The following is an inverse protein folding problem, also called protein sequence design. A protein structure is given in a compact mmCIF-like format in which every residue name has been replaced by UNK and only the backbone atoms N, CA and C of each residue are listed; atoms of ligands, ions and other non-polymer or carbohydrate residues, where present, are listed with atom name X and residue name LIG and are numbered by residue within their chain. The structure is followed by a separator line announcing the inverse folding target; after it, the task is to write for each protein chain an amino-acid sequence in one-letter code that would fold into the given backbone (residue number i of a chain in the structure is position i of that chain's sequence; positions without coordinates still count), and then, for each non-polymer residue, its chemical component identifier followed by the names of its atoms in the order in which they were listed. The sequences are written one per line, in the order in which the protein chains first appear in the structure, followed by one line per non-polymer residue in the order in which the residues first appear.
data_IF_605244959735
#
_entry.id   IF_605244959735
#
_cell.length_a   1.000
_cell.length_b   1.000
_cell.length_c   1.000
_cell.angle_alpha   90.00
_cell.angle_beta   90.00
_cell.angle_gamma   90.00
#
_symmetry.space_group_name_H-M   'P 1'
#
loop_
_entity.id
_entity.type
_entity.pdbx_description
1 polymer ?
#
# COMPACT_ATOMS: atom_id res chain seq x y z
N UNK A 1 9.81 -16.59 -13.63
CA UNK A 1 9.74 -15.10 -13.69
C UNK A 1 8.51 -14.35 -14.14
N UNK A 2 7.53 -13.96 -13.51
CA UNK A 2 6.61 -13.67 -13.41
C UNK A 2 6.28 -12.25 -13.83
N UNK A 3 5.80 -11.47 -14.77
CA UNK A 3 5.77 -10.47 -15.33
C UNK A 3 4.55 -9.44 -14.93
N UNK A 4 4.89 -8.76 -13.51
CA UNK A 4 4.24 -7.50 -13.33
C UNK A 4 4.37 -6.04 -13.66
N UNK A 5 4.39 -5.51 -14.69
CA UNK A 5 4.53 -4.45 -15.32
C UNK A 5 2.72 -4.25 -14.94
N UNK A 6 2.44 -2.91 -14.15
CA UNK A 6 1.46 -1.87 -14.17
C UNK A 6 0.56 -2.27 -13.19
N UNK A 7 0.64 -2.62 -12.26
CA UNK A 7 0.30 -2.83 -10.88
C UNK A 7 1.38 -1.73 -9.69
N UNK A 8 1.09 -0.85 -9.31
CA UNK A 8 1.69 -0.35 -8.28
C UNK A 8 1.65 -1.11 -7.11
N UNK A 9 2.50 -1.89 -7.30
CA UNK A 9 3.14 -2.74 -5.84
C UNK A 9 3.29 -1.86 -4.54
N UNK A 10 2.50 -2.80 -3.33
CA UNK A 10 2.11 -2.30 -2.23
C UNK A 10 3.84 -1.86 -1.66
N UNK A 11 4.76 -2.27 -1.62
CA UNK A 11 5.88 -2.25 -1.61
C UNK A 11 6.33 -0.48 -2.40
N UNK A 12 5.91 -0.33 -3.30
CA UNK A 12 6.32 1.03 -4.40
C UNK A 12 5.33 1.62 -3.46
N UNK A 13 4.39 1.64 -3.39
CA UNK A 13 3.24 3.20 -3.38
C UNK A 13 3.80 3.30 -1.40
N UNK A 14 4.30 2.32 -0.93
CA UNK A 14 4.78 2.48 0.85
C UNK A 14 6.10 3.71 0.62
N UNK A 15 7.04 3.51 -0.50
CA UNK A 15 8.18 4.00 -0.61
C UNK A 15 7.63 5.35 -0.84
N UNK A 16 7.10 5.45 -1.67
CA UNK A 16 6.64 6.78 -2.31
C UNK A 16 5.89 7.71 -1.31
N UNK A 17 4.93 7.27 -0.13
CA UNK A 17 4.39 7.90 0.76
C UNK A 17 5.41 8.19 1.49
N UNK A 18 6.33 7.38 2.09
CA UNK A 18 7.54 7.73 2.82
C UNK A 18 8.51 8.77 2.43
N UNK A 19 8.58 8.70 0.68
CA UNK A 19 9.60 9.93 0.25
C UNK A 19 8.53 11.55 0.00
N UNK A 20 6.89 11.15 0.23
CA UNK A 20 6.43 12.24 0.66
C UNK A 20 6.86 12.48 1.86
N UNK A 21 6.54 12.29 2.96
CA UNK A 21 6.19 12.16 4.26
C UNK A 21 7.89 13.26 4.56
N UNK A 22 9.09 12.70 4.17
CA UNK A 22 10.25 13.41 3.81
C UNK A 22 10.03 14.83 3.61
N UNK A 23 9.64 14.93 2.29
CA UNK A 23 9.71 16.02 1.46
C UNK A 23 8.68 16.96 2.30
N UNK A 24 7.37 16.50 2.77
CA UNK A 24 6.65 17.54 4.02
C UNK A 24 7.44 17.60 5.41
N UNK A 25 8.31 17.31 5.11
CA UNK A 25 8.97 17.48 6.95
C UNK A 25 10.49 18.20 6.41
N UNK A 26 10.53 18.95 5.10
CA UNK A 26 11.66 19.31 4.97
C UNK A 26 10.87 21.20 4.78
N UNK A 27 11.67 21.76 5.40
CA UNK A 27 11.64 23.68 5.87
C UNK A 27 11.35 24.12 4.67
N UNK A 28 12.09 23.61 3.58
CA UNK A 28 12.26 24.64 2.31
C UNK A 28 11.24 24.49 1.41
N UNK A 29 10.13 23.45 1.81
CA UNK A 29 8.92 23.18 1.22
C UNK A 29 8.24 24.43 0.33
N UNK A 30 7.25 24.72 -0.14
CA UNK A 30 6.96 25.70 -0.97
C UNK A 30 4.84 25.47 0.30
N UNK A 31 4.16 26.01 -0.10
CA UNK A 31 3.09 26.09 0.02
C UNK A 31 2.37 25.23 -0.80
N UNK A 32 2.51 25.39 -2.36
CA UNK A 32 1.97 24.82 -3.17
C UNK A 32 2.46 22.95 -3.56
N UNK A 33 3.66 23.19 -3.04
CA UNK A 33 3.94 22.04 -3.04
C UNK A 33 3.83 21.09 -1.97
N UNK A 34 3.65 21.53 -0.80
CA UNK A 34 2.87 21.24 0.42
C UNK A 34 1.81 20.32 0.23
N UNK A 35 1.00 21.04 -0.43
CA UNK A 35 -0.55 21.26 -0.53
C UNK A 35 -0.66 19.36 -2.16
N UNK A 36 0.62 19.62 -2.83
CA UNK A 36 0.54 19.12 -3.74
C UNK A 36 0.73 17.34 -3.12
N UNK A 37 1.70 17.64 -2.47
CA UNK A 37 2.92 16.50 -2.17
C UNK A 37 1.43 15.98 -1.08
N UNK A 38 0.73 16.38 -0.01
CA UNK A 38 -0.47 16.00 0.49
C UNK A 38 -1.72 15.35 -0.26
N UNK A 39 -1.81 16.07 -1.17
CA UNK A 39 -2.81 15.11 -2.18
C UNK A 39 -2.52 14.01 -2.28
N UNK A 40 -0.99 13.69 -3.25
CA UNK A 40 -0.74 12.36 -3.55
C UNK A 40 -0.38 11.69 -2.34
N UNK A 41 -0.21 12.17 -1.16
CA UNK A 41 -0.33 11.13 0.24
C UNK A 41 -1.36 10.64 0.60
N UNK A 42 -1.97 11.34 0.50
CA UNK A 42 -3.81 11.04 0.62
C UNK A 42 -4.02 9.84 -0.45
N UNK A 43 -3.89 10.47 -1.71
CA UNK A 43 -4.37 8.84 -2.71
C UNK A 43 -3.46 7.66 -2.44
N UNK A 44 -2.39 7.53 -2.17
CA UNK A 44 -1.38 6.61 -2.11
C UNK A 44 -1.95 6.13 -0.89
N UNK A 45 -2.15 6.45 0.27
CA UNK A 45 -3.05 5.60 1.37
C UNK A 45 -4.07 5.03 1.41
N UNK A 46 -4.72 5.93 0.37
CA UNK A 46 -5.71 5.41 -0.10
C UNK A 46 -6.27 3.91 -0.75
N UNK A 47 -5.18 3.91 -2.16
CA UNK A 47 -4.60 2.92 -3.02
C UNK A 47 -3.94 1.62 -1.92
N UNK A 48 -2.80 1.88 -1.06
CA UNK A 48 -2.40 0.70 0.09
C UNK A 48 -3.77 0.50 0.54
N UNK A 49 -4.46 0.92 1.50
CA UNK A 49 -5.78 0.24 2.32
C UNK A 49 -6.53 -0.35 1.46
N UNK A 50 -6.58 0.14 0.39
CA UNK A 50 -7.25 -0.94 -1.17
C UNK A 50 -6.97 -2.17 -1.06
N UNK A 51 -5.59 -2.14 -1.33
CA UNK A 51 -4.64 -3.45 -1.60
C UNK A 51 -4.62 -4.22 -0.39
N UNK A 52 -4.53 -3.80 0.87
CA UNK A 52 -4.39 -4.71 2.23
C UNK A 52 -5.92 -5.20 2.24
N UNK A 53 -6.85 -4.66 1.64
CA UNK A 53 -8.55 -5.11 1.95
C UNK A 53 -8.69 -6.26 1.06
N UNK A 54 -8.01 -6.19 -0.07
CA UNK A 54 -8.13 -7.22 -1.47
C UNK A 54 -7.44 -8.27 -0.81
N UNK A 55 -6.36 -8.44 0.04
CA UNK A 55 -5.44 -9.30 0.33
C UNK A 55 -6.17 -10.04 1.59
N UNK A 56 -6.28 -9.03 2.49
CA UNK A 56 -7.34 -9.54 3.32
C UNK A 56 -8.78 -10.83 2.92
N UNK A 57 -9.50 -10.26 2.15
CA UNK A 57 -10.62 -10.88 1.68
C UNK A 57 -9.90 -12.16 1.00
N UNK A 58 -8.92 -12.12 -0.07
CA UNK A 58 -8.15 -13.12 -0.23
C UNK A 58 -8.13 -14.77 0.98
N UNK A 59 -7.23 -13.86 1.80
CA UNK A 59 -6.80 -14.70 2.95
C UNK A 59 -8.13 -15.37 3.55
N UNK A 60 -9.22 -14.66 3.83
CA UNK A 60 -10.24 -14.59 4.56
C UNK A 60 -11.36 -15.99 3.48
N UNK A 61 -11.14 -15.56 2.30
CA UNK A 61 -11.94 -16.78 1.30
C UNK A 61 -10.94 -18.32 1.42
N UNK A 62 -9.47 -18.03 1.51
CA UNK A 62 -8.86 -19.35 1.65
C UNK A 62 -9.49 -19.91 3.10
N UNK A 63 -9.26 -19.36 4.53
CA UNK A 63 -9.13 -19.89 5.49
C UNK A 63 -10.79 -20.32 5.19
N UNK A 64 -12.06 -20.13 4.94
CA UNK A 64 -13.54 -20.42 4.67
C UNK A 64 -13.70 -21.43 3.80
N UNK A 65 -12.73 -21.78 2.88
CA UNK A 65 -12.73 -22.29 1.80
C UNK A 65 -11.81 -23.68 2.41
N UNK A 66 -11.36 -24.12 3.55
CA UNK A 66 -10.82 -25.09 4.00
C UNK A 66 -9.57 -25.50 3.48
N UNK A 67 -8.93 -24.42 2.80
CA UNK A 67 -7.81 -24.72 2.15
C UNK A 67 -6.15 -24.62 3.37
N UNK A 68 -6.71 -23.96 4.44
CA UNK A 68 -5.76 -23.53 5.11
C UNK A 68 -5.73 -24.27 6.57
N UNK A 69 -6.89 -25.50 6.70
CA UNK A 69 -6.81 -25.92 7.83
C UNK A 69 -5.63 -27.14 8.05
N UNK A 70 -4.14 -27.08 7.20
CA UNK A 70 -3.53 -27.93 7.14
C UNK A 70 -2.43 -27.32 7.97
N UNK A 71 -2.11 -26.09 9.04
CA UNK A 71 -1.09 -25.37 9.49
C UNK A 71 -1.04 -25.31 10.86
N UNK A 72 -1.95 -26.04 11.54
CA UNK A 72 -2.02 -26.05 12.89
C UNK A 72 -1.74 -27.38 13.64
N UNK A 73 -1.75 -28.51 12.72
CA UNK A 73 -0.97 -29.85 13.37
C UNK A 73 0.36 -29.83 13.48
N UNK A 74 1.15 -29.54 14.42
CA UNK A 74 2.67 -30.06 14.52
C UNK A 74 3.52 -29.20 15.45
#
# INVERSE_FOLDING_TARGET
MANTKDQIDFESSLKKLESIVSKLENNDISLEDSVQSFEEGIRLVKDCQKQLNDAELKVKKLLEDGTVTDLEDK
#
